data_IF_370499857743
#
_entry.id   IF_370499857743
#
_cell.length_a   1.000
_cell.length_b   1.000
_cell.length_c   1.000
_cell.angle_alpha   90.00
_cell.angle_beta   90.00
_cell.angle_gamma   90.00
#
_symmetry.space_group_name_H-M   'P 1'
#
loop_
_entity.id
_entity.type
_entity.pdbx_description
1 polymer ?
#
# COMPACT_ATOMS: atom_id res chain seq x y z
N UNK A 1 -70.59 -50.65 -45.00
CA UNK A 1 -70.32 -51.90 -44.51
C UNK A 1 -69.04 -51.08 -44.41
N UNK A 2 -68.31 -51.66 -42.92
CA UNK A 2 -67.02 -51.89 -42.89
C UNK A 2 -66.27 -50.66 -42.51
N UNK A 3 -66.03 -49.52 -41.27
CA UNK A 3 -65.48 -49.92 -40.05
C UNK A 3 -63.89 -49.28 -39.92
N UNK A 4 -63.26 -48.61 -39.50
CA UNK A 4 -62.60 -48.70 -38.13
C UNK A 4 -60.97 -48.45 -38.73
N UNK A 5 -60.10 -47.98 -38.65
CA UNK A 5 -59.56 -47.14 -37.13
C UNK A 5 -58.36 -45.74 -37.97
N UNK A 6 -58.46 -44.98 -37.03
CA UNK A 6 -57.38 -43.87 -37.09
C UNK A 6 -55.99 -44.54 -36.37
N UNK A 7 -54.76 -44.58 -36.36
CA UNK A 7 -53.61 -44.97 -35.67
C UNK A 7 -53.13 -43.55 -34.96
N UNK A 8 -53.29 -43.21 -34.03
CA UNK A 8 -52.66 -41.88 -32.94
C UNK A 8 -51.80 -42.72 -33.24
N UNK A 9 -50.49 -41.59 -33.92
CA UNK A 9 -48.95 -41.53 -33.04
C UNK A 9 -48.54 -40.59 -32.17
N UNK A 10 -48.64 -40.83 -30.77
CA UNK A 10 -48.34 -40.00 -29.94
C UNK A 10 -46.61 -39.72 -30.06
N UNK A 11 -46.51 -38.82 -30.05
CA UNK A 11 -45.08 -38.52 -29.85
C UNK A 11 -44.28 -38.01 -29.03
N UNK A 12 -44.23 -38.87 -27.61
CA UNK A 12 -43.93 -37.82 -26.01
C UNK A 12 -42.06 -37.43 -26.78
N UNK A 13 -42.20 -36.27 -27.04
CA UNK A 13 -40.83 -35.66 -26.98
C UNK A 13 -40.36 -35.43 -25.14
N UNK A 14 -39.62 -35.99 -24.72
CA UNK A 14 -39.39 -36.01 -23.46
C UNK A 14 -38.02 -35.00 -23.76
N UNK A 15 -38.42 -33.92 -23.49
CA UNK A 15 -37.35 -32.46 -23.50
C UNK A 15 -36.67 -32.94 -22.02
N UNK A 16 -35.34 -33.80 -22.58
CA UNK A 16 -34.48 -33.38 -21.48
C UNK A 16 -33.72 -32.58 -21.69
N UNK A 17 -33.79 -31.77 -21.05
CA UNK A 17 -33.33 -30.18 -20.82
C UNK A 17 -31.92 -30.82 -20.06
N UNK A 18 -30.97 -31.02 -20.93
CA UNK A 18 -29.48 -31.06 -20.58
C UNK A 18 -29.17 -29.62 -20.01
N UNK A 19 -29.16 -28.87 -18.49
CA UNK A 19 -29.06 -27.62 -17.90
C UNK A 19 -27.14 -27.97 -18.63
N UNK A 20 -27.12 -27.05 -19.87
CA UNK A 20 -25.43 -26.60 -19.99
C UNK A 20 -25.00 -25.71 -19.22
N UNK A 21 -24.09 -26.84 -18.28
CA UNK A 21 -23.21 -25.91 -17.12
C UNK A 21 -22.60 -24.43 -17.70
N UNK A 22 -22.94 -23.18 -17.69
CA UNK A 22 -22.78 -22.25 -18.37
C UNK A 22 -21.01 -21.89 -17.66
N UNK A 23 -20.55 -22.38 -18.43
CA UNK A 23 -19.16 -21.69 -18.34
C UNK A 23 -19.08 -20.31 -18.24
N UNK A 24 -18.64 -19.30 -16.84
CA UNK A 24 -18.54 -18.21 -16.87
C UNK A 24 -17.69 -17.53 -16.72
N UNK A 25 -16.85 -16.47 -17.78
CA UNK A 25 -16.04 -16.05 -17.94
C UNK A 25 -15.53 -14.67 -16.88
N UNK A 26 -14.76 -14.97 -16.49
CA UNK A 26 -14.33 -13.45 -15.57
C UNK A 26 -14.36 -12.00 -16.54
N UNK A 27 -14.54 -10.96 -16.09
CA UNK A 27 -14.21 -10.02 -17.46
C UNK A 27 -12.80 -9.78 -17.49
N UNK A 28 -12.37 -9.13 -18.49
CA UNK A 28 -11.49 -8.58 -18.87
C UNK A 28 -10.53 -7.67 -17.98
N UNK A 29 -9.60 -7.59 -17.36
CA UNK A 29 -9.16 -6.86 -16.09
C UNK A 29 -9.24 -5.29 -16.16
N UNK A 30 -9.86 -4.60 -15.73
CA UNK A 30 -9.98 -3.03 -15.84
C UNK A 30 -8.72 -2.05 -14.96
N UNK A 31 -9.06 -1.08 -15.08
CA UNK A 31 -7.87 -0.13 -15.14
C UNK A 31 -7.96 0.10 -13.46
N UNK A 32 -7.20 -0.45 -12.74
CA UNK A 32 -6.66 -0.40 -11.06
C UNK A 32 -7.49 -2.05 -10.37
N UNK A 33 -7.57 -2.88 -11.23
CA UNK A 33 -6.94 -4.33 -11.26
C UNK A 33 -5.61 -4.93 -11.21
N UNK A 34 -5.57 -6.13 -9.83
CA UNK A 34 -4.29 -6.26 -9.74
C UNK A 34 -4.17 -7.47 -10.57
N UNK A 35 -3.59 -7.63 -11.70
CA UNK A 35 -3.43 -8.91 -12.46
C UNK A 35 -2.11 -9.57 -13.07
N UNK A 36 -2.05 -10.35 -12.18
CA UNK A 36 -0.15 -10.97 -12.87
C UNK A 36 0.06 -11.20 -13.89
N UNK A 37 0.48 -11.28 -14.89
CA UNK A 37 1.11 -11.39 -15.96
C UNK A 37 1.83 -13.00 -16.16
N UNK A 38 2.74 -13.08 -15.01
CA UNK A 38 3.65 -14.00 -14.72
C UNK A 38 3.15 -14.49 -13.25
N UNK A 39 3.36 -16.07 -13.72
CA UNK A 39 3.21 -16.31 -11.89
C UNK A 39 4.98 -17.60 -11.59
N UNK A 40 5.32 -17.21 -10.10
CA UNK A 40 6.82 -17.16 -9.58
C UNK A 40 6.71 -18.89 -8.89
N UNK A 41 7.50 -19.59 -8.99
CA UNK A 41 7.38 -20.60 -8.53
C UNK A 41 9.18 -20.64 -7.66
N UNK A 42 9.04 -21.00 -6.24
CA UNK A 42 10.15 -20.61 -5.69
C UNK A 42 10.46 -21.84 -4.46
N UNK A 43 11.73 -22.17 -3.84
CA UNK A 43 11.80 -23.31 -3.05
C UNK A 43 11.53 -23.00 -1.38
N UNK A 44 11.63 -21.79 -1.55
CA UNK A 44 11.52 -20.93 0.02
C UNK A 44 10.05 -20.70 0.32
N UNK A 45 9.19 -20.61 -1.42
CA UNK A 45 7.56 -20.51 -1.03
C UNK A 45 7.02 -21.89 -0.31
N UNK A 46 7.29 -23.10 -1.02
CA UNK A 46 6.81 -24.77 0.02
C UNK A 46 7.08 -24.69 1.06
N UNK A 47 8.72 -24.22 1.73
CA UNK A 47 8.51 -24.37 2.95
C UNK A 47 7.84 -23.57 3.95
N UNK A 48 7.23 -21.88 3.83
CA UNK A 48 6.46 -21.67 4.19
C UNK A 48 4.86 -21.79 4.24
N UNK A 49 4.74 -21.99 2.75
CA UNK A 49 3.35 -23.44 2.94
C UNK A 49 3.21 -24.36 3.93
N UNK A 50 4.19 -25.32 3.98
CA UNK A 50 4.29 -26.52 4.83
C UNK A 50 3.91 -26.22 6.41
N UNK A 51 4.12 -24.69 6.72
CA UNK A 51 3.27 -24.51 8.17
C UNK A 51 2.58 -23.82 8.55
N UNK A 52 1.53 -24.04 7.12
CA UNK A 52 0.37 -23.26 7.64
C UNK A 52 -1.05 -24.22 7.46
N UNK A 53 -1.89 -24.03 8.17
CA UNK A 53 -3.00 -24.44 8.66
C UNK A 53 -3.67 -25.54 7.39
N UNK A 54 -3.55 -26.81 6.92
CA UNK A 54 -4.03 -27.36 5.75
C UNK A 54 -5.76 -27.63 5.85
N UNK A 55 -6.55 -27.43 6.62
CA UNK A 55 -7.83 -27.98 6.73
C UNK A 55 -8.59 -26.72 6.05
N UNK A 56 -9.50 -27.32 5.00
CA UNK A 56 -10.43 -25.83 4.16
C UNK A 56 -11.24 -25.21 4.93
N UNK A 57 -11.04 -24.08 4.89
CA UNK A 57 -12.16 -23.09 5.49
C UNK A 57 -13.12 -22.43 5.04
N UNK A 58 -13.92 -22.21 5.12
CA UNK A 58 -15.16 -21.40 4.38
C UNK A 58 -16.36 -21.10 5.23
N UNK A 59 -16.41 -19.30 4.77
CA UNK A 59 -17.41 -18.91 6.14
C UNK A 59 -18.07 -17.72 5.02
N UNK A 60 -19.27 -17.53 5.05
CA UNK A 60 -19.75 -16.08 4.46
C UNK A 60 -21.17 -15.25 6.14
N UNK A 61 -21.08 -14.05 5.19
CA UNK A 61 -21.49 -13.19 6.49
C UNK A 61 -22.37 -12.15 5.71
N UNK A 62 -23.05 -11.62 6.11
CA UNK A 62 -23.87 -10.41 5.54
C UNK A 62 -23.47 -9.14 5.73
N UNK A 63 -23.57 -8.35 4.92
CA UNK A 63 -23.31 -7.11 4.71
C UNK A 63 -24.41 -5.71 5.25
N UNK A 64 -24.19 -4.68 6.44
CA UNK A 64 -24.80 -4.03 5.94
C UNK A 64 -25.76 -3.50 5.25
N UNK A 65 -27.24 -3.06 4.82
CA UNK A 65 -27.78 -2.71 4.20
C UNK A 65 -27.02 -0.93 3.42
N UNK A 66 -26.57 -0.31 3.82
CA UNK A 66 -26.08 1.20 4.03
C UNK A 66 -24.13 0.99 3.85
N UNK A 67 -24.01 -0.08 3.54
CA UNK A 67 -22.49 -0.45 3.75
C UNK A 67 -22.16 0.03 2.24
N UNK A 68 -21.49 1.42 2.47
CA UNK A 68 -20.50 1.95 1.22
C UNK A 68 -19.41 1.22 1.07
N UNK A 69 -19.42 0.52 0.16
CA UNK A 69 -17.76 0.08 -0.12
C UNK A 69 -17.11 0.69 -1.07
N UNK A 70 -15.72 0.70 -0.67
CA UNK A 70 -15.00 1.49 -1.54
C UNK A 70 -13.42 0.83 -1.49
N UNK A 71 -13.06 0.98 -2.80
CA UNK A 71 -11.44 0.82 -3.04
C UNK A 71 -10.40 1.16 -2.06
N UNK A 72 -9.98 0.85 -1.20
CA UNK A 72 -8.38 1.49 -0.53
C UNK A 72 -7.59 2.00 -1.41
N UNK A 73 -7.39 3.74 -1.37
CA UNK A 73 -6.73 4.38 -2.02
C UNK A 73 -5.26 4.27 -1.43
N UNK A 74 -3.62 4.88 -2.07
CA UNK A 74 -2.66 4.75 -1.99
C UNK A 74 -2.60 5.78 -0.82
N UNK A 75 -1.11 4.94 0.25
CA UNK A 75 -1.11 6.59 0.97
C UNK A 75 -0.88 7.77 -0.02
N UNK A 76 -1.41 8.43 0.54
CA UNK A 76 -0.28 10.09 0.11
C UNK A 76 0.50 10.44 1.35
N UNK A 77 1.68 10.85 1.49
CA UNK A 77 2.45 11.51 2.43
C UNK A 77 2.75 13.14 1.53
N UNK A 78 2.53 14.12 2.97
CA UNK A 78 2.75 14.96 2.97
C UNK A 78 3.87 15.71 3.85
N UNK A 79 4.90 16.51 3.50
CA UNK A 79 6.31 16.48 3.92
C UNK A 79 6.03 17.84 4.28
N UNK A 80 6.47 18.64 5.50
CA UNK A 80 7.49 19.93 5.39
C UNK A 80 8.50 19.39 6.18
N UNK A 81 9.36 18.55 5.85
CA UNK A 81 10.91 18.19 6.59
C UNK A 81 11.50 18.10 5.81
N UNK A 82 12.96 18.02 5.94
CA UNK A 82 14.14 17.31 5.56
C UNK A 82 15.33 17.16 5.95
N UNK A 83 15.89 15.84 5.99
CA UNK A 83 17.48 15.48 7.00
C UNK A 83 18.41 15.54 5.89
N UNK A 84 19.49 16.08 6.94
CA UNK A 84 21.00 16.27 6.12
C UNK A 84 21.63 16.09 6.94
N UNK A 85 23.17 15.29 6.80
CA UNK A 85 23.65 15.13 7.31
C UNK A 85 25.00 15.86 7.50
N UNK A 86 25.66 16.11 8.54
CA UNK A 86 26.44 17.40 8.77
C UNK A 86 27.46 16.65 9.79
N UNK A 87 29.10 16.99 9.25
CA UNK A 87 30.10 17.04 9.53
C UNK A 87 30.52 18.04 11.70
N UNK A 88 30.80 16.97 12.19
CA UNK A 88 31.19 17.85 13.66
C UNK A 88 32.12 19.34 13.13
N UNK A 89 32.54 19.36 12.06
CA UNK A 89 33.45 20.35 11.70
C UNK A 89 32.76 21.17 10.72
N UNK A 90 31.66 20.83 9.95
CA UNK A 90 30.89 22.08 9.41
C UNK A 90 29.73 22.59 10.15
N UNK A 91 29.40 21.59 11.15
CA UNK A 91 28.03 22.16 12.30
C UNK A 91 29.13 23.45 13.14
N UNK A 92 30.62 23.34 13.25
CA UNK A 92 31.51 24.40 14.54
C UNK A 92 31.41 25.51 13.67
N UNK A 93 31.80 25.45 12.33
CA UNK A 93 31.96 26.64 11.28
C UNK A 93 30.45 27.24 11.69
N UNK A 94 29.58 26.74 11.01
CA UNK A 94 28.24 27.26 10.72
C UNK A 94 27.53 26.63 9.50
N UNK A 95 26.30 25.49 9.71
CA UNK A 95 25.61 24.97 8.42
C UNK A 95 24.57 25.99 7.94
N UNK A 96 24.53 26.40 6.64
CA UNK A 96 23.22 27.32 6.54
C UNK A 96 22.52 26.19 6.32
N UNK A 97 21.06 26.32 6.66
CA UNK A 97 19.86 25.71 6.25
C UNK A 97 19.06 26.92 5.76
N UNK A 98 18.11 26.77 4.90
CA UNK A 98 16.90 27.58 4.59
C UNK A 98 15.60 26.90 4.91
N UNK A 99 14.87 27.97 5.45
CA UNK A 99 13.89 27.30 6.18
C UNK A 99 12.67 28.94 5.11
N UNK A 100 11.50 28.01 5.12
CA UNK A 100 10.52 28.84 3.96
C UNK A 100 9.22 29.29 5.28
N UNK A 101 9.54 29.13 6.13
CA UNK A 101 8.43 29.49 7.52
C UNK A 101 9.27 29.73 8.63
N UNK A 102 8.46 30.50 9.78
CA UNK A 102 9.22 30.56 11.13
C UNK A 102 8.74 29.75 11.88
N UNK A 103 9.84 29.30 13.05
CA UNK A 103 9.17 28.35 14.06
C UNK A 103 10.02 27.53 13.97
N UNK A 104 11.01 26.99 13.09
CA UNK A 104 11.21 25.34 12.56
C UNK A 104 11.48 24.82 13.85
N UNK A 105 11.62 23.44 13.42
CA UNK A 105 11.66 22.55 14.90
C UNK A 105 13.11 21.64 14.53
N UNK A 106 13.98 21.84 14.91
CA UNK A 106 15.61 21.49 14.54
C UNK A 106 15.76 20.68 15.75
N UNK A 107 16.53 19.00 14.96
CA UNK A 107 16.62 17.76 15.95
C UNK A 107 17.99 17.52 15.43
N UNK A 108 18.80 17.62 16.19
CA UNK A 108 20.52 17.14 16.22
C UNK A 108 20.32 15.53 16.67
N UNK A 109 20.77 14.78 15.72
CA UNK A 109 20.66 13.57 16.61
C UNK A 109 22.54 13.18 16.44
N UNK A 110 23.06 12.67 17.13
CA UNK A 110 24.56 11.98 16.54
C UNK A 110 24.37 10.74 15.81
N UNK A 111 25.56 10.52 14.95
CA UNK A 111 25.58 9.32 14.20
C UNK A 111 26.70 8.85 14.71
N UNK A 112 26.31 7.26 14.89
CA UNK A 112 26.79 6.29 15.37
C UNK A 112 26.76 6.38 16.97
N UNK A 113 28.30 6.48 17.78
CA UNK A 113 28.03 6.18 19.32
C UNK A 113 28.09 7.94 19.75
N UNK A 114 27.94 8.24 20.84
CA UNK A 114 27.69 9.37 20.82
C UNK A 114 29.29 10.12 21.92
N UNK A 115 30.33 10.59 21.50
CA UNK A 115 31.18 10.88 22.09
C UNK A 115 30.70 12.23 23.25
N UNK A 116 29.56 12.96 23.13
CA UNK A 116 29.56 13.89 24.00
C UNK A 116 27.51 14.33 23.58
N UNK A 117 27.04 14.70 24.56
CA UNK A 117 25.57 15.34 24.11
C UNK A 117 26.21 16.80 23.45
N UNK A 118 25.27 17.07 23.20
CA UNK A 118 24.52 18.33 22.40
C UNK A 118 24.00 19.52 23.68
N UNK A 119 24.43 20.65 23.71
CA UNK A 119 24.08 21.54 24.63
C UNK A 119 23.34 23.29 23.83
N UNK A 120 22.28 23.24 24.69
CA UNK A 120 20.92 23.98 24.10
C UNK A 120 21.83 25.57 24.24
N UNK A 121 22.58 25.72 25.21
CA UNK A 121 23.46 27.13 25.44
C UNK A 121 24.85 26.99 24.76
N UNK A 122 24.70 26.23 23.99
CA UNK A 122 25.91 26.36 23.12
C UNK A 122 25.42 26.45 21.51
N UNK A 123 23.97 25.89 21.49
CA UNK A 123 23.26 26.83 19.79
C UNK A 123 23.63 28.16 19.45
N UNK A 124 24.03 28.48 18.55
CA UNK A 124 24.20 29.68 18.08
C UNK A 124 23.43 29.94 16.25
N UNK A 125 22.43 30.90 16.38
CA UNK A 125 21.87 30.73 14.88
C UNK A 125 21.74 31.98 14.59
N UNK A 126 22.49 32.55 13.41
CA UNK A 126 22.73 33.68 13.24
C UNK A 126 21.45 33.41 11.46
N UNK A 127 20.92 34.73 11.54
CA UNK A 127 19.81 35.02 10.52
C UNK A 127 19.45 36.72 10.49
N UNK A 128 19.40 37.17 9.24
CA UNK A 128 19.53 38.47 8.83
C UNK A 128 20.27 39.07 9.48
N UNK A 129 21.53 38.95 9.46
CA UNK A 129 22.42 39.75 10.01
C UNK A 129 22.62 39.65 11.71
N UNK A 130 21.90 39.01 12.51
CA UNK A 130 21.83 39.20 13.57
C UNK A 130 21.99 37.80 13.66
N UNK A 131 22.92 37.75 15.48
CA UNK A 131 23.33 36.50 16.02
C UNK A 131 23.00 36.27 17.77
N UNK A 132 21.70 35.14 17.12
CA UNK A 132 21.33 34.41 18.35
C UNK A 132 22.52 33.32 19.00
N UNK A 133 23.21 34.02 20.35
CA UNK A 133 24.03 32.92 20.75
C UNK A 133 23.62 32.59 22.33
N UNK A 134 24.07 31.39 22.67
CA UNK A 134 23.52 30.85 23.69
C UNK A 134 22.55 30.22 24.26
N UNK A 135 21.43 29.74 22.78
CA UNK A 135 20.53 29.25 22.73
C UNK A 135 19.53 30.58 22.56
N UNK A 136 19.87 31.47 22.58
CA UNK A 136 18.96 33.12 22.66
C UNK A 136 17.72 33.30 21.70
N UNK A 137 18.03 32.40 20.68
CA UNK A 137 17.00 32.06 19.25
C UNK A 137 16.13 31.18 19.17
N UNK A 138 16.51 30.29 20.43
CA UNK A 138 15.53 28.89 20.98
C UNK A 138 14.31 29.15 21.54
N UNK A 139 12.85 28.73 21.14
CA UNK A 139 11.83 28.90 21.98
C UNK A 139 11.40 28.27 22.91
N UNK A 140 11.70 26.66 22.76
CA UNK A 140 12.09 25.83 23.36
C UNK A 140 12.99 24.57 23.28
N UNK A 141 13.74 23.86 23.99
CA UNK A 141 14.61 22.90 23.90
C UNK A 141 14.40 21.62 24.80
N UNK A 142 14.82 20.65 24.32
CA UNK A 142 14.86 19.35 24.96
C UNK A 142 16.03 18.96 24.59
N UNK A 143 16.96 18.44 25.15
CA UNK A 143 18.05 17.61 25.56
C UNK A 143 17.77 16.01 25.83
N UNK A 144 18.73 15.27 25.85
CA UNK A 144 18.63 13.38 25.65
C UNK A 144 18.14 12.97 26.74
N UNK A 145 17.80 13.52 28.46
CA UNK A 145 17.26 13.33 29.26
C UNK A 145 15.59 13.42 29.34
N UNK A 146 15.52 14.72 29.02
CA UNK A 146 13.94 15.72 28.65
C UNK A 146 13.04 14.43 27.35
N UNK A 147 13.94 14.57 26.36
CA UNK A 147 13.43 13.34 25.65
C UNK A 147 13.19 12.19 25.79
N UNK A 148 13.98 11.61 26.66
CA UNK A 148 13.64 10.43 27.38
C UNK A 148 12.27 10.64 28.48
N UNK A 149 12.24 11.41 29.10
CA UNK A 149 11.24 11.68 29.73
C UNK A 149 10.22 11.53 29.22
N UNK A 150 10.04 12.06 27.77
CA UNK A 150 8.76 12.50 27.34
C UNK A 150 8.13 10.81 26.58
N UNK A 151 8.93 9.60 26.98
CA UNK A 151 8.55 8.24 26.93
C UNK A 151 9.27 8.04 25.43
N UNK A 152 9.93 8.91 24.20
CA UNK A 152 10.04 8.48 23.04
C UNK A 152 11.70 7.74 22.83
N UNK A 153 12.54 7.47 22.29
CA UNK A 153 13.79 6.77 22.50
C UNK A 153 14.17 7.57 21.27
N UNK A 154 15.21 8.11 21.23
CA UNK A 154 15.81 9.31 20.60
C UNK A 154 17.54 8.37 20.37
N UNK A 155 18.30 8.78 19.94
CA UNK A 155 20.10 8.43 19.80
C UNK A 155 20.07 9.30 20.93
N UNK A 156 21.40 8.62 22.04
CA UNK A 156 21.66 9.10 22.71
C UNK A 156 22.53 10.78 22.68
N UNK A 157 22.66 11.60 23.00
CA UNK A 157 23.02 12.51 22.85
C UNK A 157 22.56 13.98 21.80
N UNK A 158 21.13 13.47 21.84
CA UNK A 158 20.39 13.71 20.76
C UNK A 158 19.72 15.18 21.65
N UNK A 159 19.78 16.51 21.13
CA UNK A 159 18.88 17.77 21.16
C UNK A 159 18.16 18.13 19.99
N UNK A 160 17.03 18.25 21.13
CA UNK A 160 15.71 19.07 19.72
C UNK A 160 15.82 20.88 20.38
N UNK A 161 15.31 21.45 19.74
CA UNK A 161 14.80 22.62 19.77
C UNK A 161 13.69 23.30 18.50
N UNK A 162 13.14 24.32 18.59
CA UNK A 162 12.02 25.35 18.43
C UNK A 162 12.88 26.59 18.13
N UNK A 163 12.78 27.34 16.79
CA UNK A 163 13.35 28.31 16.90
C UNK A 163 12.61 29.55 17.16
N UNK A 164 12.94 30.53 17.86
CA UNK A 164 11.81 31.85 18.12
C UNK A 164 11.15 32.17 16.60
N UNK A 165 9.92 33.23 16.46
CA UNK A 165 9.54 33.54 15.79
C UNK A 165 10.41 34.76 15.04
N UNK A 166 10.82 35.42 16.32
CA UNK A 166 12.29 36.54 15.76
C UNK A 166 13.55 36.16 15.08
N UNK A 167 13.96 34.82 14.75
CA UNK A 167 14.81 34.64 13.97
C UNK A 167 14.74 34.89 12.84
N UNK A 168 12.72 34.62 12.23
CA UNK A 168 12.66 34.52 10.81
C UNK A 168 12.57 33.50 10.18
N UNK A 169 12.59 33.77 9.17
CA UNK A 169 12.84 32.57 7.96
C UNK A 169 13.70 33.08 6.65
N UNK A 170 14.48 31.90 5.33
CA UNK A 170 15.29 32.24 5.39
C UNK A 170 15.92 31.25 5.48
N UNK A 171 17.38 32.07 4.71
CA UNK A 171 18.98 31.67 5.31
C UNK A 171 18.99 31.42 6.57
N UNK A 172 19.32 30.52 7.15
CA UNK A 172 19.59 31.06 8.50
C UNK A 172 21.03 30.00 8.75
N UNK A 173 21.86 30.07 9.75
CA UNK A 173 23.28 29.76 9.78
C UNK A 173 23.27 28.55 11.23
N UNK A 174 22.83 28.12 11.57
CA UNK A 174 23.40 26.75 12.22
C UNK A 174 24.59 26.44 12.93
N UNK A 175 25.32 26.96 14.29
CA UNK A 175 26.35 26.78 14.65
C UNK A 175 26.33 26.25 16.24
N UNK A 176 27.30 24.90 16.09
CA UNK A 176 27.26 24.38 17.10
C UNK A 176 28.98 24.31 17.61
N UNK A 177 29.26 25.39 18.17
CA UNK A 177 31.30 25.56 18.15
C UNK A 177 31.62 24.50 18.53
N UNK A 178 31.23 23.62 19.80
CA UNK A 178 31.89 22.53 20.28
C UNK A 178 31.23 21.10 19.75
N UNK A 179 30.93 20.71 18.65
CA UNK A 179 30.23 19.85 18.34
C UNK A 179 31.21 19.03 18.21
N UNK A 180 30.81 17.84 18.85
CA UNK A 180 31.57 16.53 18.70
C UNK A 180 31.56 15.06 18.18
N UNK A 181 30.22 15.63 16.96
CA UNK A 181 30.38 14.06 16.14
C UNK A 181 29.55 14.68 14.83
N UNK A 182 29.41 13.89 14.05
CA UNK A 182 28.71 14.07 13.08
C UNK A 182 26.83 13.96 13.51
N UNK A 183 26.33 14.70 12.97
CA UNK A 183 24.89 15.00 13.36
C UNK A 183 23.98 14.58 12.07
N UNK A 184 23.17 13.93 12.28
CA UNK A 184 21.74 13.69 11.30
C UNK A 184 20.77 14.99 11.61
N UNK A 185 20.51 16.51 10.97
CA UNK A 185 20.06 17.63 11.51
C UNK A 185 18.46 17.26 10.42
N UNK A 186 17.69 16.88 11.46
CA UNK A 186 16.47 16.83 11.12
C UNK A 186 15.59 18.67 11.47
N UNK A 187 15.06 19.02 10.22
CA UNK A 187 14.26 20.34 10.36
C UNK A 187 13.04 19.86 10.04
N UNK A 188 11.86 20.32 10.69
CA UNK A 188 10.62 20.42 10.59
C UNK A 188 9.81 21.69 10.84
N UNK A 189 9.42 22.30 9.38
CA UNK A 189 8.67 23.97 9.64
C UNK A 189 6.56 22.87 9.58
N UNK A 190 6.49 23.26 10.75
CA UNK A 190 4.76 23.09 10.89
C UNK A 190 4.00 23.85 10.12
N UNK A 191 4.64 25.26 9.78
CA UNK A 191 4.00 26.40 9.40
C UNK A 191 4.32 26.53 7.89
N UNK A 192 4.66 25.83 7.01
CA UNK A 192 5.33 25.86 5.86
C UNK A 192 4.37 25.92 5.22
N UNK A 193 3.91 26.34 3.62
CA UNK A 193 3.08 26.03 2.63
C UNK A 193 3.62 25.73 1.42
N UNK A 194 5.07 24.89 1.83
CA UNK A 194 6.05 24.40 0.77
C UNK A 194 5.72 22.63 1.08
N UNK A 195 5.72 21.86 0.72
CA UNK A 195 5.06 20.68 1.03
C UNK A 195 5.52 19.66 -0.33
N UNK A 196 6.44 18.98 -0.12
CA UNK A 196 6.58 17.83 -1.16
C UNK A 196 5.41 16.82 -0.49
N UNK A 197 4.56 16.37 -1.56
CA UNK A 197 3.51 15.04 -1.60
C UNK A 197 3.95 14.47 -2.37
N UNK A 198 3.57 12.84 -2.00
CA UNK A 198 4.72 11.40 -2.42
C UNK A 198 3.73 10.68 -2.38
N UNK A 199 2.74 9.81 -3.64
CA UNK A 199 1.99 8.85 -3.63
C UNK A 199 2.83 7.96 -4.80
N UNK A 200 1.86 6.55 -4.56
CA UNK A 200 1.78 5.69 -5.62
C UNK A 200 0.51 5.80 -6.53
N UNK A 201 0.77 5.29 -7.37
CA UNK A 201 -0.68 4.72 -8.60
C UNK A 201 -1.54 3.62 -7.75
N UNK A 202 -0.92 2.92 -7.05
CA UNK A 202 -1.21 1.92 -6.22
C UNK A 202 -0.78 1.47 -5.79
N UNK A 203 -1.13 0.84 -4.84
CA UNK A 203 -1.26 -0.41 -3.20
C UNK A 203 -0.62 -1.24 -2.99
N UNK A 204 -0.58 -1.76 -4.08
CA UNK A 204 0.37 -3.53 -4.34
C UNK A 204 1.21 -3.00 -5.92
N UNK A 205 2.24 -3.43 -5.37
CA UNK A 205 3.14 -3.49 -6.82
C UNK A 205 3.31 -5.26 -6.92
N UNK A 206 3.19 -5.69 -7.91
CA UNK A 206 3.47 -7.00 -8.62
C UNK A 206 4.27 -7.61 -9.08
N UNK A 207 5.31 -8.44 -9.29
CA UNK A 207 6.53 -8.87 -9.84
C UNK A 207 6.68 -8.95 -11.43
N UNK A 208 7.51 -8.20 -11.93
CA UNK A 208 7.54 -8.01 -13.57
C UNK A 208 6.34 -7.08 -14.30
N UNK A 209 5.59 -6.93 -12.94
CA UNK A 209 4.61 -5.35 -13.36
C UNK A 209 5.54 -4.13 -13.58
N UNK A 210 5.05 -3.03 -13.96
CA UNK A 210 5.15 -1.34 -13.51
C UNK A 210 4.08 -0.66 -12.56
N UNK A 211 4.59 0.18 -11.82
CA UNK A 211 3.97 1.17 -10.70
C UNK A 211 4.29 2.32 -10.69
N UNK A 212 3.30 3.48 -10.78
CA UNK A 212 4.49 5.25 -10.76
C UNK A 212 4.28 5.59 -9.55
N UNK A 213 5.77 6.11 -9.32
CA UNK A 213 5.40 6.71 -8.16
C UNK A 213 5.41 8.31 -8.41
N UNK A 214 4.69 9.12 -8.12
CA UNK A 214 4.31 10.41 -8.42
C UNK A 214 4.58 11.83 -7.02
N UNK A 215 5.14 12.28 -7.17
CA UNK A 215 5.64 13.58 -6.43
C UNK A 215 5.30 14.99 -6.71
N UNK A 216 4.61 15.96 -6.04
CA UNK A 216 4.49 16.71 -6.21
C UNK A 216 5.04 18.46 -5.31
N UNK A 217 6.41 18.68 -5.91
CA UNK A 217 6.66 19.82 -5.10
C UNK A 217 6.49 21.16 -5.52
N UNK A 218 5.94 22.27 -4.46
CA UNK A 218 5.13 23.30 -4.57
C UNK A 218 5.96 24.86 -4.12
N UNK A 219 7.38 24.25 -3.83
CA UNK A 219 8.60 25.48 -3.68
C UNK A 219 8.87 25.50 -5.01
N UNK A 220 8.00 26.83 -5.10
CA UNK A 220 8.37 27.93 -6.38
C UNK A 220 8.26 27.02 -7.50
N UNK A 221 8.15 27.54 -8.64
CA UNK A 221 7.25 27.25 -10.24
C UNK A 221 7.83 25.51 -10.20
N UNK A 222 8.88 25.13 -10.09
CA UNK A 222 9.55 23.75 -10.58
C UNK A 222 10.67 23.60 -9.96
N UNK A 223 10.75 22.29 -9.47
CA UNK A 223 12.08 21.58 -8.98
C UNK A 223 13.22 21.48 -9.03
N UNK A 224 14.07 22.38 -8.73
CA UNK A 224 15.95 22.20 -9.31
C UNK A 224 16.50 20.71 -9.03
N UNK A 225 15.82 20.22 -8.39
CA UNK A 225 16.41 18.71 -8.32
C UNK A 225 15.17 18.34 -7.05
N UNK A 226 15.25 16.66 -7.81
CA UNK A 226 14.60 15.71 -7.38
C UNK A 226 14.85 14.30 -7.51
N UNK A 227 14.63 13.62 -6.31
CA UNK A 227 15.08 12.35 -6.91
C UNK A 227 14.81 11.18 -5.58
N UNK A 228 15.14 9.96 -5.30
CA UNK A 228 14.67 8.83 -4.29
C UNK A 228 15.12 7.54 -4.86
N UNK A 229 14.62 6.85 -3.75
CA UNK A 229 14.95 5.53 -4.05
C UNK A 229 13.61 4.56 -2.95
N UNK A 230 14.07 2.97 -3.84
CA UNK A 230 12.97 2.23 -3.64
C UNK A 230 13.69 1.23 -2.48
N UNK A 231 13.48 0.93 -1.18
CA UNK A 231 14.23 0.10 -0.72
C UNK A 231 12.85 -1.08 -0.75
N UNK A 232 13.15 -2.27 -0.01
CA UNK A 232 12.98 -3.26 -0.01
C UNK A 232 13.31 -3.63 1.46
N UNK A 233 12.26 -4.63 2.22
CA UNK A 233 12.46 -5.17 3.74
C UNK A 233 14.01 -5.47 3.85
N UNK A 234 14.36 -6.06 2.93
CA UNK A 234 15.64 -7.00 3.08
C UNK A 234 16.86 -5.75 3.14
N UNK A 235 16.90 -4.37 2.62
CA UNK A 235 17.60 -3.83 2.59
C UNK A 235 18.31 -3.18 0.87
N UNK A 236 17.61 -3.94 -0.35
CA UNK A 236 17.90 -3.72 -1.49
C UNK A 236 17.46 -1.97 -2.26
N UNK A 237 18.16 -1.52 -2.64
CA UNK A 237 17.74 -0.56 -3.30
C UNK A 237 17.57 -0.06 -4.49
N UNK A 238 16.22 0.41 -5.13
CA UNK A 238 16.29 0.86 -6.26
C UNK A 238 16.29 2.49 -6.50
N UNK A 239 17.29 2.93 -7.17
CA UNK A 239 16.94 4.19 -7.78
C UNK A 239 15.77 4.51 -8.47
N UNK A 240 15.05 5.67 -7.97
CA UNK A 240 14.10 6.66 -8.50
C UNK A 240 14.67 7.81 -9.90
N UNK A 241 14.14 7.61 -11.07
CA UNK A 241 14.37 8.72 -11.56
C UNK A 241 13.05 9.16 -12.07
N UNK A 242 13.26 10.73 -11.80
CA UNK A 242 11.73 11.45 -11.81
C UNK A 242 11.82 12.35 -13.08
N UNK A 243 10.25 11.73 -14.13
CA UNK A 243 10.44 12.85 -15.14
C UNK A 243 9.34 13.84 -14.78
N UNK A 244 9.21 15.44 -15.38
CA UNK A 244 8.41 15.74 -14.98
C UNK A 244 7.06 15.59 -16.44
N UNK A 245 5.73 15.37 -15.65
CA UNK A 245 4.00 15.25 -16.39
C UNK A 245 3.56 16.68 -15.88
N UNK A 246 3.55 17.25 -16.52
CA UNK A 246 2.81 18.31 -15.94
C UNK A 246 2.84 18.98 -15.02
N UNK A 247 1.84 19.36 -13.74
CA UNK A 247 2.30 19.42 -12.21
C UNK A 247 3.54 18.72 -11.15
N UNK A 248 3.33 17.24 -11.43
CA UNK A 248 3.56 16.50 -11.13
C UNK A 248 5.01 15.43 -11.32
N UNK A 249 6.35 15.12 -10.54
CA UNK A 249 7.33 14.27 -10.81
C UNK A 249 6.89 12.97 -10.77
N UNK A 250 7.09 12.55 -12.16
CA UNK A 250 6.56 10.83 -12.53
C UNK A 250 8.06 9.81 -12.20
N UNK A 251 8.11 9.18 -11.27
CA UNK A 251 8.82 8.12 -11.97
C UNK A 251 8.63 6.46 -11.92
N UNK A 252 8.64 5.63 -13.12
CA UNK A 252 8.29 4.87 -13.29
C UNK A 252 8.95 3.49 -13.06
N UNK A 253 8.61 2.59 -11.91
CA UNK A 253 9.39 1.66 -11.56
C UNK A 253 8.84 0.17 -12.32
N UNK A 254 9.67 -0.40 -12.80
CA UNK A 254 9.32 -2.09 -13.08
C UNK A 254 9.86 -2.61 -11.80
N UNK A 255 8.60 -3.30 -10.97
CA UNK A 255 8.94 -4.19 -9.93
C UNK A 255 9.66 -5.47 -10.16
N UNK A 256 10.65 -5.55 -9.47
CA UNK A 256 11.32 -6.66 -9.39
C UNK A 256 11.14 -7.12 -8.01
N UNK A 257 10.17 -7.95 -7.28
CA UNK A 257 9.73 -8.06 -5.65
C UNK A 257 10.61 -9.38 -5.31
N UNK A 258 11.22 -10.29 -6.29
CA UNK A 258 12.67 -10.91 -5.72
C UNK A 258 13.71 -11.18 -5.54
N UNK A 259 14.07 -9.74 -5.97
CA UNK A 259 15.68 -8.84 -5.51
C UNK A 259 15.40 -8.62 -3.94
N UNK A 260 14.16 -8.34 -3.36
CA UNK A 260 13.83 -7.80 -2.04
C UNK A 260 12.62 -8.72 -1.74
N UNK A 261 12.76 -9.69 -1.99
CA UNK A 261 11.55 -10.84 -1.28
C UNK A 261 11.37 -10.98 0.72
N UNK A 262 10.69 -10.61 1.25
CA UNK A 262 11.01 -10.45 2.48
C UNK A 262 9.74 -10.05 3.26
N UNK A 263 10.13 -9.88 4.47
CA UNK A 263 8.48 -9.86 5.38
C UNK A 263 8.44 -8.10 5.52
N UNK A 264 7.71 -7.32 5.02
CA UNK A 264 7.01 -6.12 5.46
C UNK A 264 6.78 -5.28 4.39
N UNK A 265 6.79 -4.30 4.36
CA UNK A 265 6.53 -2.74 3.02
C UNK A 265 7.68 -2.53 2.64
N UNK A 266 7.61 -2.39 1.16
CA UNK A 266 8.55 -1.93 0.53
C UNK A 266 8.37 -0.29 0.82
N UNK A 267 9.58 0.32 1.21
CA UNK A 267 9.48 2.02 1.61
C UNK A 267 9.87 3.29 0.05
N UNK A 268 9.18 4.00 -0.17
CA UNK A 268 9.53 4.97 -1.04
C UNK A 268 10.35 6.05 -0.64
N UNK A 269 11.58 6.67 -0.74
CA UNK A 269 12.17 7.47 -0.39
C UNK A 269 11.88 8.75 -1.32
N UNK A 270 11.98 10.06 -1.36
CA UNK A 270 12.05 10.79 -2.50
C UNK A 270 12.40 11.93 -1.67
N UNK A 271 13.43 13.32 -2.54
CA UNK A 271 14.26 14.08 -2.15
C UNK A 271 14.19 15.26 -2.89
N UNK A 272 13.64 16.40 -2.71
CA UNK A 272 13.07 17.71 -3.64
C UNK A 272 13.95 18.81 -3.04
N UNK A 273 14.64 19.85 -3.90
CA UNK A 273 14.85 21.16 -3.73
C UNK A 273 14.57 21.78 -4.72
N UNK A 274 14.25 23.38 -3.92
CA UNK A 274 14.10 24.31 -4.67
C UNK A 274 14.00 25.94 -4.25
N UNK A 275 15.12 26.59 -4.95
CA UNK A 275 15.60 27.82 -3.85
C UNK A 275 16.07 27.63 -2.29
N UNK A 276 16.95 26.30 -2.43
CA UNK A 276 17.41 25.97 -1.28
C UNK A 276 16.10 25.39 -0.22
N UNK A 277 15.06 25.34 -0.49
CA UNK A 277 14.16 24.82 0.44
C UNK A 277 14.16 23.06 -0.18
N UNK A 278 14.68 22.34 0.66
CA UNK A 278 14.76 20.93 1.34
C UNK A 278 13.69 20.41 1.35
N UNK A 279 12.44 19.15 0.54
CA UNK A 279 11.91 18.39 1.12
C UNK A 279 12.16 17.00 1.28
N UNK A 280 11.65 16.14 2.22
CA UNK A 280 11.92 14.90 2.20
C UNK A 280 10.52 14.26 2.42
N UNK A 281 9.97 13.05 1.46
CA UNK A 281 8.76 12.68 1.66
C UNK A 281 8.91 11.13 1.72
N UNK A 282 8.31 10.24 3.00
CA UNK A 282 8.06 8.96 2.59
C UNK A 282 7.17 8.17 2.51
N UNK A 283 6.83 7.36 2.08
CA UNK A 283 5.48 6.17 1.48
C UNK A 283 5.59 4.82 1.85
N UNK A 284 4.85 3.94 1.30
CA UNK A 284 4.70 2.30 1.49
C UNK A 284 4.19 1.93 0.38
N UNK A 285 4.84 1.18 0.03
CA UNK A 285 4.30 0.06 -0.96
C UNK A 285 3.77 -1.41 -0.35
N UNK A 286 2.96 -2.55 -0.66
CA UNK A 286 3.00 -3.59 -1.06
C UNK A 286 4.18 -4.20 -2.61
N UNK A 287 4.44 -5.82 -1.74
CA UNK A 287 5.36 -6.24 -2.64
C UNK A 287 4.41 -7.58 -3.08
N UNK A 288 3.90 -7.61 -4.19
CA UNK A 288 3.31 -9.21 -4.41
C UNK A 288 4.17 -10.14 -5.34
N UNK A 289 4.19 -11.20 -4.85
CA UNK A 289 5.25 -11.73 -5.57
C UNK A 289 4.17 -13.03 -6.31
N UNK A 290 3.18 -13.18 -7.50
CA UNK A 290 2.41 -13.80 -7.69
C UNK A 290 3.43 -15.86 -8.00
N UNK A 291 2.36 -16.23 -6.82
CA UNK A 291 2.50 -17.94 -6.87
C UNK A 291 1.17 -17.99 -6.95
N UNK A 292 -0.56 -17.77 -7.23
CA UNK A 292 -1.39 -18.10 -8.44
C UNK A 292 -2.38 -16.66 -8.86
N UNK A 293 -3.23 -17.06 -9.83
CA UNK A 293 -3.99 -16.24 -10.58
C UNK A 293 -4.93 -17.17 -10.74
N UNK A 294 -6.04 -15.78 -10.86
CA UNK A 294 -7.20 -16.93 -11.23
C UNK A 294 -7.09 -16.85 -12.79
N UNK A 295 -7.69 -18.36 -13.32
CA UNK A 295 -7.91 -18.87 -14.33
C UNK A 295 -8.77 -18.47 -15.67
N UNK A 296 -9.32 -17.72 -15.42
CA UNK A 296 -10.22 -16.60 -16.03
C UNK A 296 -11.63 -17.27 -16.19
N UNK A 297 -11.84 -18.96 -15.85
CA UNK A 297 -13.13 -19.58 -15.62
C UNK A 297 -13.66 -19.69 -14.24
N UNK A 298 -15.25 -20.27 -14.36
CA UNK A 298 -15.94 -20.39 -13.03
C UNK A 298 -17.34 -20.70 -13.25
N UNK A 299 -17.64 -21.33 -12.65
CA UNK A 299 -19.14 -22.43 -12.42
C UNK A 299 -19.95 -22.01 -11.40
N UNK A 300 -20.95 -21.60 -11.54
CA UNK A 300 -21.94 -21.92 -10.49
C UNK A 300 -22.86 -22.90 -9.91
N UNK A 301 -23.36 -23.39 -9.16
CA UNK A 301 -24.81 -23.80 -8.41
C UNK A 301 -25.82 -23.36 -7.18
N UNK A 302 -26.18 -23.40 -7.36
CA UNK A 302 -27.72 -23.67 -5.88
C UNK A 302 -27.51 -24.55 -5.78
N UNK A 303 -27.20 -24.97 -4.50
CA UNK A 303 -26.95 -26.12 -3.79
C UNK A 303 -28.48 -26.78 -3.06
N UNK A 304 -28.79 -28.05 -3.03
CA UNK A 304 -29.98 -28.50 -2.39
C UNK A 304 -30.57 -27.67 -1.15
N UNK A 305 -29.32 -27.43 -0.61
CA UNK A 305 -29.78 -26.53 1.05
C UNK A 305 -29.94 -25.12 1.10
N UNK A 306 -29.96 -24.02 -0.11
CA UNK A 306 -30.06 -23.14 -0.70
C UNK A 306 -29.24 -22.62 -0.60
N UNK A 307 -27.72 -23.01 -0.32
CA UNK A 307 -26.44 -21.92 -0.68
C UNK A 307 -26.38 -21.73 -1.90
N UNK A 308 -25.65 -20.65 -2.27
CA UNK A 308 -25.17 -20.38 -3.67
C UNK A 308 -23.78 -20.87 -3.19
N UNK A 309 -23.08 -21.37 -4.25
CA UNK A 309 -21.48 -21.79 -4.44
C UNK A 309 -21.01 -21.36 -6.26
N UNK A 310 -19.89 -20.79 -6.16
CA UNK A 310 -19.54 -20.23 -7.37
C UNK A 310 -17.51 -21.05 -7.00
N UNK A 311 -17.35 -21.80 -7.75
CA UNK A 311 -16.18 -22.77 -8.49
C UNK A 311 -15.57 -21.72 -9.02
N UNK A 312 -14.46 -21.17 -8.63
CA UNK A 312 -13.67 -20.05 -9.28
C UNK A 312 -12.05 -20.98 -9.65
N UNK A 313 -11.95 -21.24 -10.63
CA UNK A 313 -10.91 -21.69 -11.42
C UNK A 313 -9.19 -20.78 -10.85
N UNK A 314 -7.86 -21.35 -10.65
CA UNK A 314 -7.02 -20.89 -10.18
C UNK A 314 -5.85 -21.85 -10.80
N UNK A 315 -5.02 -20.70 -11.45
CA UNK A 315 -3.80 -21.28 -11.64
C UNK A 315 -2.56 -20.97 -10.81
N UNK A 316 -1.84 -22.09 -9.94
CA UNK A 316 -0.65 -22.25 -9.36
C UNK A 316 0.56 -22.56 -10.14
N UNK A 317 1.69 -21.74 -9.68
CA UNK A 317 3.09 -22.16 -9.41
C UNK A 317 3.32 -22.48 -8.54
N UNK A 318 3.73 -22.15 -7.28
CA UNK A 318 3.55 -22.73 -6.28
C UNK A 318 2.76 -23.45 -4.95
N UNK A 319 2.96 -24.37 -4.34
CA UNK A 319 2.17 -24.58 -3.47
C UNK A 319 1.76 -23.89 -2.58
N UNK A 320 0.92 -23.48 -1.59
CA UNK A 320 0.49 -22.64 -0.86
C UNK A 320 -0.68 -22.87 -0.16
N UNK A 321 -1.29 -22.36 0.57
CA UNK A 321 -2.74 -21.90 1.37
C UNK A 321 -2.83 -20.41 0.31
N UNK A 322 -4.02 -21.10 -0.53
CA UNK A 322 -4.76 -19.89 -1.29
C UNK A 322 -6.48 -18.93 -0.68
N UNK A 323 -6.91 -17.97 -0.33
CA UNK A 323 -7.97 -17.48 -0.23
C UNK A 323 -8.38 -16.86 -1.25
N UNK A 324 -9.62 -17.10 -1.78
CA UNK A 324 -10.46 -16.47 -2.22
C UNK A 324 -11.52 -15.62 -1.67
N UNK A 325 -12.01 -14.22 -2.15
CA UNK A 325 -12.28 -13.52 -1.39
C UNK A 325 -13.73 -13.05 -2.70
N UNK A 326 -15.08 -12.73 -2.05
CA UNK A 326 -15.96 -12.04 -3.13
C UNK A 326 -17.47 -11.30 -2.94
N UNK A 327 -17.71 -10.16 -3.13
CA UNK A 327 -18.72 -9.41 -2.38
C UNK A 327 -20.18 -9.68 -3.56
N UNK A 328 -20.93 -10.92 -2.70
CA UNK A 328 -22.52 -10.83 -3.23
C UNK A 328 -23.43 -9.36 -3.76
N UNK A 329 -23.66 -9.30 -5.09
CA UNK A 329 -24.36 -8.34 -5.24
C UNK A 329 -26.12 -8.79 -5.83
N UNK A 330 -27.11 -8.28 -5.28
CA UNK A 330 -28.36 -9.08 -5.72
C UNK A 330 -29.00 -7.39 -5.86
N UNK A 331 -30.51 -8.34 -6.41
CA UNK A 331 -31.70 -7.19 -6.15
C UNK A 331 -32.24 -6.92 -4.55
N UNK A 332 -33.00 -5.61 -4.30
CA UNK A 332 -33.46 -5.40 -3.30
C UNK A 332 -34.50 -4.55 -3.62
N UNK A 333 -35.64 -5.09 -3.99
CA UNK A 333 -36.36 -4.37 -4.98
C UNK A 333 -36.28 -4.59 -5.94
N UNK A 334 -36.07 -3.23 -6.52
CA UNK A 334 -35.04 -2.08 -7.95
C UNK A 334 -34.12 -2.11 -7.88
N UNK A 335 -33.52 -1.77 -6.38
CA UNK A 335 -32.13 -1.27 -6.81
C UNK A 335 -31.07 -2.93 -6.60
N UNK A 336 -30.05 -2.54 -6.66
CA UNK A 336 -28.64 -3.45 -6.65
C UNK A 336 -27.98 -3.24 -5.86
N UNK A 337 -27.41 -3.90 -4.46
CA UNK A 337 -26.73 -3.80 -4.22
C UNK A 337 -25.65 -4.85 -3.10
N UNK A 338 -24.63 -4.41 -2.27
CA UNK A 338 -24.15 -5.72 -2.13
C UNK A 338 -24.91 -5.94 -0.73
N UNK A 339 -24.99 -7.43 -0.46
CA UNK A 339 -25.85 -7.59 0.63
C UNK A 339 -24.94 -9.19 1.61
N UNK A 340 -23.92 -9.68 0.77
CA UNK A 340 -22.59 -10.69 1.67
C UNK A 340 -21.32 -10.83 1.22
N UNK A 341 -20.56 -11.08 1.94
CA UNK A 341 -19.21 -11.80 1.59
C UNK A 341 -18.97 -12.84 1.81
N UNK A 342 -17.94 -13.49 1.01
CA UNK A 342 -17.80 -14.96 1.44
C UNK A 342 -16.55 -14.64 1.28
N UNK A 343 -15.78 -15.90 1.70
CA UNK A 343 -14.10 -16.06 1.59
C UNK A 343 -14.01 -17.98 2.07
N UNK A 344 -13.26 -18.12 1.02
CA UNK A 344 -12.78 -19.62 1.36
C UNK A 344 -11.36 -19.65 1.08
N UNK A 345 -10.58 -20.55 1.99
CA UNK A 345 -9.31 -21.17 1.97
C UNK A 345 -8.96 -22.36 1.72
N UNK A 346 -8.41 -22.74 0.83
CA UNK A 346 -7.88 -24.07 1.13
C UNK A 346 -5.90 -24.51 0.53
N UNK A 347 -4.92 -25.45 1.30
CA UNK A 347 -3.90 -25.50 0.38
C UNK A 347 -4.38 -25.92 -1.69
N UNK A 348 -3.21 -25.53 -2.33
CA UNK A 348 -3.58 -25.25 -3.58
C UNK A 348 -2.03 -25.93 -3.67
N UNK A 349 -1.95 -27.10 -5.03
CA UNK A 349 -0.82 -27.38 -5.46
C UNK A 349 -0.45 -27.00 -6.56
N UNK A 350 0.39 -27.16 -7.63
CA UNK A 350 0.89 -26.39 -8.62
C UNK A 350 0.09 -27.13 -9.32
N UNK A 351 -0.38 -26.45 -10.48
CA UNK A 351 -0.43 -26.72 -11.63
C UNK A 351 -2.37 -25.97 -11.39
N UNK A 352 -3.51 -26.62 -12.36
CA UNK A 352 -4.75 -26.41 -11.89
C UNK A 352 -5.43 -26.91 -11.31
N UNK A 353 -6.01 -26.07 -10.49
CA UNK A 353 -6.75 -26.03 -9.03
C UNK A 353 -7.89 -25.48 -8.95
N UNK A 354 -9.10 -25.38 -7.96
CA UNK A 354 -10.10 -24.53 -7.75
C UNK A 354 -10.84 -24.66 -6.55
N UNK A 355 -11.52 -23.35 -6.06
CA UNK A 355 -11.93 -22.80 -4.75
C UNK A 355 -13.06 -22.70 -4.52
N UNK A 356 -14.09 -23.22 -4.09
CA UNK A 356 -15.34 -23.18 -4.00
C UNK A 356 -15.96 -22.07 -3.17
N UNK A 357 -15.85 -21.23 -3.66
CA UNK A 357 -16.52 -19.67 -2.99
C UNK A 357 -18.36 -20.08 -2.94
N UNK A 358 -18.59 -19.99 -1.31
CA UNK A 358 -19.71 -20.66 -1.15
C UNK A 358 -20.53 -19.62 0.11
N UNK A 359 -21.62 -18.66 -0.38
CA UNK A 359 -22.51 -18.30 0.13
C UNK A 359 -23.28 -19.12 0.54
N UNK A 360 -23.66 -19.45 2.05
CA UNK A 360 -24.44 -20.17 2.57
C UNK A 360 -26.08 -19.51 2.75
N UNK A 361 -27.12 -20.40 2.93
CA UNK A 361 -28.45 -20.33 3.18
C UNK A 361 -28.95 -19.67 4.00
N UNK A 362 -28.30 -19.33 4.89
CA UNK A 362 -28.69 -18.77 6.18
C UNK A 362 -28.21 -17.33 6.14
N UNK A 363 -26.81 -16.94 5.40
CA UNK A 363 -26.32 -15.76 5.04
C UNK A 363 -27.35 -15.02 3.80
N UNK A 364 -27.87 -16.02 2.58
CA UNK A 364 -28.38 -15.60 1.62
C UNK A 364 -29.70 -15.15 1.87
N UNK A 365 -30.71 -15.94 3.17
CA UNK A 365 -31.73 -15.59 3.43
C UNK A 365 -31.89 -13.90 3.93
N UNK A 366 -30.81 -14.09 5.08
CA UNK A 366 -30.75 -12.63 5.95
C UNK A 366 -29.87 -11.31 4.82
N UNK A 367 -29.50 -11.51 3.85
CA UNK A 367 -29.16 -10.28 3.25
C UNK A 367 -30.19 -9.93 2.57
N UNK A 368 -31.47 -10.38 2.47
CA UNK A 368 -32.87 -10.22 1.61
C UNK A 368 -32.51 -10.05 -0.06
N UNK A 369 -31.52 -10.44 -0.25
CA UNK A 369 -31.23 -10.32 -2.01
C UNK A 369 -31.36 -11.39 -2.91
N UNK A 370 -32.43 -11.07 -3.76
CA UNK A 370 -32.85 -12.06 -4.46
C UNK A 370 -31.92 -11.66 -6.42
N UNK A 371 -32.18 -13.04 -6.64
CA UNK A 371 -31.82 -13.02 -8.41
C UNK A 371 -32.13 -11.87 -9.06
N UNK A 372 -31.02 -11.47 -10.37
CA UNK A 372 -29.93 -11.99 -10.81
C UNK A 372 -28.95 -11.89 -9.34
N UNK A 373 -27.91 -12.72 -9.47
CA UNK A 373 -26.84 -11.85 -8.74
C UNK A 373 -25.45 -12.03 -9.46
N UNK A 374 -24.16 -10.80 -8.98
CA UNK A 374 -23.18 -10.97 -9.25
C UNK A 374 -22.04 -11.09 -8.10
N UNK A 375 -21.11 -11.84 -8.11
CA UNK A 375 -20.30 -11.37 -7.61
C UNK A 375 -18.74 -10.68 -7.71
N UNK A 376 -18.98 -9.63 -6.95
CA UNK A 376 -17.50 -8.57 -7.51
C UNK A 376 -16.69 -8.37 -6.48
N UNK A 377 -15.58 -8.27 -6.41
CA UNK A 377 -14.24 -7.29 -5.72
C UNK A 377 -13.76 -8.57 -5.10
N UNK A 378 -13.54 -9.76 -6.23
CA UNK A 378 -12.75 -11.00 -6.23
C UNK A 378 -11.53 -10.77 -6.00
N UNK A 379 -11.09 -11.33 -5.10
CA UNK A 379 -9.63 -11.17 -4.38
C UNK A 379 -9.21 -12.21 -4.10
N UNK A 380 -7.38 -12.89 -4.59
CA UNK A 380 -6.89 -14.28 -4.30
C UNK A 380 -5.38 -13.65 -3.81
N UNK A 381 -5.79 -14.33 -1.73
CA UNK A 381 -4.58 -14.24 -1.92
C UNK A 381 -3.89 -15.36 -1.53
N UNK A 382 -2.14 -14.69 -1.14
CA UNK A 382 -1.59 -16.12 -0.51
C UNK A 382 -1.25 -16.05 0.86
N UNK A 383 -1.73 -16.77 1.74
CA UNK A 383 -1.50 -16.33 3.22
C UNK A 383 -0.31 -16.75 3.98
N UNK A 384 0.70 -17.76 2.55
CA UNK A 384 2.08 -17.96 3.17
C UNK A 384 3.07 -16.40 2.95
N UNK A 385 2.77 -15.70 2.09
CA UNK A 385 3.25 -14.66 1.83
C UNK A 385 2.40 -13.22 2.41
N UNK A 386 1.31 -13.12 2.81
CA UNK A 386 0.07 -12.33 3.20
C UNK A 386 -0.10 -11.39 2.02
N UNK A 387 0.32 -11.50 0.95
CA UNK A 387 0.49 -10.99 -0.57
C UNK A 387 -1.30 -11.23 -1.18
N UNK A 388 -2.05 -10.15 -1.58
CA UNK A 388 -3.01 -10.14 -2.78
C UNK A 388 -1.97 -10.73 -4.04
N UNK A 389 -2.26 -11.76 -4.66
CA UNK A 389 -1.79 -12.36 -5.87
C UNK A 389 -2.61 -11.64 -7.33
N UNK A 390 -3.84 -11.52 -6.65
CA UNK A 390 -4.80 -11.14 -8.39
C UNK A 390 -6.11 -9.93 -7.43
N UNK A 391 -6.54 -9.23 -7.67
CA UNK A 391 -7.96 -8.54 -7.45
C UNK A 391 -8.72 -8.17 -8.88
N UNK A 392 -9.81 -8.05 -8.79
CA UNK A 392 -10.95 -8.34 -10.10
C UNK A 392 -12.26 -7.43 -9.36
N UNK A 393 -11.82 -5.68 -9.83
CA UNK A 393 -13.73 -5.12 -9.32
C UNK A 393 -14.52 -5.92 -9.88
N UNK A 394 -14.36 -6.20 -11.32
CA UNK A 394 -15.92 -6.59 -11.95
C UNK A 394 -15.78 -7.92 -12.33
N UNK A 395 -16.46 -8.67 -10.65
CA UNK A 395 -16.87 -9.85 -11.25
C UNK A 395 -17.11 -10.73 -11.99
N UNK A 396 -18.57 -11.77 -11.34
CA UNK A 396 -18.91 -12.74 -12.32
C UNK A 396 -20.57 -12.83 -12.00
N UNK A 397 -21.34 -12.63 -13.10
CA UNK A 397 -22.93 -12.52 -13.42
C UNK A 397 -22.81 -14.38 -13.15
N UNK A 398 -23.88 -14.18 -12.45
CA UNK A 398 -24.77 -15.59 -12.45
C UNK A 398 -25.71 -15.71 -12.69
#
# INVERSE_FOLDING_TARGET
MNTIRPLVLTLALVLAGTAEARELRLAAPAAGDLSPTQLVSSPASAEKASRLEAAPVQFSWVLPADQTLSAPLPHRADSREFWTRVSAQELSAGKTLTTSAKGALIRLSPIGQAKGAADPLQVEITAGGQTFARGDGLKNSANEAELKAAGTSFPSGTLAFQLKDEVGQGDITLRLPKAANDYLVHVFEPNSAEVLSLQTDRITAVHGGEFKVLARFNAGDTAQAIGGFLSSPTGEQVELSFEREGDDYVAKVRHDGLIGEGEGLWEIHTFASANGIQRDAKTAIVSSVPRARFAGTADHAKTRNGSLRLRVDVSVAAASRFEVRGILFGRDGKAVRAGAMASSAAILKPGQQSLDLVFDAETLAKSGLSAPYSVRDLTLVDQGSLAVQESRAAGIEL
#
